data_IF_054574894988
#
_entry.id   IF_054574894988
#
_cell.length_a   1.000
_cell.length_b   1.000
_cell.length_c   1.000
_cell.angle_alpha   90.00
_cell.angle_beta   90.00
_cell.angle_gamma   90.00
#
_symmetry.space_group_name_H-M   'P 1'
#
loop_
_entity.id
_entity.type
_entity.pdbx_description
1 polymer ?
#
# COMPACT_ATOMS: atom_id res chain seq x y z
N UNK A 1 12.99 -15.18 -30.60
CA UNK A 1 14.40 -14.96 -30.50
C UNK A 1 15.44 -14.61 -29.08
N UNK A 2 14.70 -13.21 -28.56
CA UNK A 2 15.22 -12.48 -27.53
C UNK A 2 15.62 -13.62 -26.23
N UNK A 3 15.01 -14.89 -25.93
CA UNK A 3 14.73 -15.45 -25.23
C UNK A 3 15.78 -16.08 -25.55
N UNK A 4 15.81 -16.70 -26.31
CA UNK A 4 16.73 -18.07 -27.38
C UNK A 4 18.32 -17.70 -26.76
N UNK A 5 18.99 -15.88 -27.49
CA UNK A 5 19.84 -15.85 -27.21
C UNK A 5 20.36 -15.31 -25.83
N UNK A 6 18.99 -14.97 -24.96
CA UNK A 6 19.58 -15.04 -23.63
C UNK A 6 20.00 -16.04 -22.90
N UNK A 7 19.36 -17.24 -23.23
CA UNK A 7 19.36 -18.57 -22.92
C UNK A 7 21.03 -19.41 -23.39
N UNK A 8 21.12 -18.88 -24.26
CA UNK A 8 22.50 -19.19 -24.70
C UNK A 8 23.84 -18.09 -24.22
N UNK A 9 23.47 -17.19 -24.10
CA UNK A 9 24.00 -16.50 -23.43
C UNK A 9 24.44 -16.22 -22.06
N UNK A 10 23.68 -16.74 -21.06
CA UNK A 10 24.12 -17.06 -19.66
C UNK A 10 24.51 -19.17 -19.66
N UNK A 11 24.15 -19.37 -20.86
CA UNK A 11 24.81 -21.12 -20.84
C UNK A 11 26.41 -20.89 -20.80
N UNK A 12 26.36 -20.08 -22.01
CA UNK A 12 27.96 -20.10 -22.31
C UNK A 12 28.85 -19.24 -21.21
N UNK A 13 28.08 -18.61 -20.24
CA UNK A 13 28.51 -17.72 -19.26
C UNK A 13 28.92 -18.51 -17.65
N UNK A 14 27.91 -19.39 -17.55
CA UNK A 14 27.57 -20.42 -16.40
C UNK A 14 28.79 -20.75 -15.72
N UNK A 15 29.54 -21.57 -16.35
CA UNK A 15 31.06 -22.24 -15.33
C UNK A 15 31.51 -21.37 -15.44
N UNK A 16 31.88 -19.84 -15.99
CA UNK A 16 32.60 -18.89 -15.27
C UNK A 16 32.58 -17.87 -14.48
N UNK A 17 30.79 -17.95 -13.87
CA UNK A 17 30.07 -17.27 -12.71
C UNK A 17 30.05 -17.53 -11.89
N UNK A 18 31.43 -16.46 -10.80
CA UNK A 18 31.46 -16.81 -9.11
C UNK A 18 30.29 -16.64 -8.76
N UNK A 19 29.58 -16.33 -9.34
CA UNK A 19 27.93 -15.69 -8.23
C UNK A 19 27.24 -17.11 -8.59
N UNK A 20 27.65 -18.34 -9.55
CA UNK A 20 26.32 -18.93 -9.55
C UNK A 20 27.33 -20.51 -9.33
N UNK A 21 26.14 -21.08 -8.00
CA UNK A 21 27.11 -22.51 -7.49
C UNK A 21 26.23 -23.65 -7.88
N UNK A 22 26.47 -24.63 -8.38
CA UNK A 22 25.79 -26.04 -8.48
C UNK A 22 26.26 -26.90 -7.91
N UNK A 23 25.55 -27.12 -7.24
CA UNK A 23 26.03 -28.44 -6.53
C UNK A 23 24.73 -30.01 -6.89
N UNK A 24 25.70 -30.77 -7.56
CA UNK A 24 25.01 -31.93 -7.95
C UNK A 24 25.63 -33.02 -7.16
N UNK A 25 25.58 -32.63 -5.68
CA UNK A 25 25.98 -33.89 -4.91
C UNK A 25 25.38 -35.04 -4.14
N UNK A 26 23.79 -34.06 -4.26
CA UNK A 26 22.72 -34.28 -3.78
C UNK A 26 21.67 -35.21 -4.73
N UNK A 27 20.76 -36.33 -4.39
CA UNK A 27 19.47 -36.43 -5.01
C UNK A 27 18.68 -35.65 -6.31
N UNK A 28 18.73 -34.42 -5.88
CA UNK A 28 18.77 -33.33 -7.20
C UNK A 28 19.72 -32.18 -6.81
N UNK A 29 19.89 -31.65 -8.07
CA UNK A 29 20.90 -30.49 -8.54
C UNK A 29 20.53 -29.26 -7.88
N UNK A 30 21.29 -28.60 -7.05
CA UNK A 30 20.68 -27.53 -6.37
C UNK A 30 21.37 -26.01 -7.17
N UNK A 31 21.05 -25.19 -7.56
CA UNK A 31 21.45 -23.50 -7.98
C UNK A 31 21.18 -23.10 -6.58
N UNK A 32 22.35 -22.33 -6.51
CA UNK A 32 22.36 -21.43 -5.47
C UNK A 32 23.35 -20.15 -6.46
N UNK A 33 22.62 -18.97 -6.37
CA UNK A 33 23.03 -17.56 -6.66
C UNK A 33 23.38 -16.53 -5.53
N UNK A 34 24.97 -16.26 -5.54
CA UNK A 34 25.50 -15.75 -4.51
C UNK A 34 24.37 -14.50 -4.69
N UNK A 35 24.12 -13.59 -3.50
CA UNK A 35 23.14 -12.31 -3.79
C UNK A 35 24.65 -11.08 -4.29
N UNK A 36 24.07 -10.19 -4.87
CA UNK A 36 24.44 -9.60 -5.27
C UNK A 36 25.56 -8.54 -3.46
N UNK A 37 26.40 -8.22 -3.69
CA UNK A 37 26.58 -7.74 -2.74
C UNK A 37 26.60 -6.06 -2.98
N UNK A 38 25.82 -5.42 -1.61
CA UNK A 38 25.26 -4.13 -1.45
C UNK A 38 26.30 -3.52 -1.69
N UNK A 39 26.32 -2.58 -2.82
CA UNK A 39 27.28 -1.52 -2.81
C UNK A 39 27.41 -0.37 -1.89
N UNK A 40 28.51 0.03 -1.06
CA UNK A 40 28.44 0.91 0.01
C UNK A 40 28.70 2.17 -0.92
N UNK A 41 27.47 2.39 -0.24
CA UNK A 41 26.66 4.06 -0.54
C UNK A 41 28.26 5.24 -0.44
N UNK A 42 27.87 5.81 -1.51
CA UNK A 42 29.24 6.84 -1.73
C UNK A 42 29.22 7.84 -0.40
N UNK A 43 29.77 8.51 0.28
CA UNK A 43 29.51 9.62 1.15
C UNK A 43 28.78 11.04 0.83
N UNK A 44 28.80 11.06 -0.85
CA UNK A 44 28.29 12.30 -1.55
C UNK A 44 26.78 11.93 -1.28
N UNK A 45 26.27 10.78 -1.69
CA UNK A 45 25.33 10.35 -1.53
C UNK A 45 24.29 10.60 -0.25
N UNK A 46 25.08 9.86 1.08
CA UNK A 46 24.86 9.90 2.29
C UNK A 46 24.73 11.43 2.76
N UNK A 47 25.49 12.38 2.34
CA UNK A 47 25.47 14.22 2.71
C UNK A 47 24.35 14.55 2.03
N UNK A 48 23.76 13.98 0.41
CA UNK A 48 22.79 14.87 0.22
C UNK A 48 21.66 14.33 0.56
N UNK A 49 21.25 13.17 1.15
CA UNK A 49 20.11 12.24 1.57
C UNK A 49 19.89 13.07 2.92
N UNK A 50 21.24 13.37 4.15
CA UNK A 50 20.99 14.20 4.96
C UNK A 50 20.23 15.61 4.63
N UNK A 51 20.88 15.84 3.74
CA UNK A 51 20.89 17.70 3.48
C UNK A 51 19.10 17.89 3.04
N UNK A 52 18.58 16.66 2.31
CA UNK A 52 17.27 16.23 1.96
C UNK A 52 16.38 16.32 3.33
N UNK A 53 16.73 15.08 4.02
CA UNK A 53 15.97 15.26 5.59
C UNK A 53 15.66 16.56 6.23
N UNK A 54 17.00 16.89 6.29
CA UNK A 54 17.02 18.61 7.06
C UNK A 54 16.16 19.59 6.90
N UNK A 55 15.79 19.31 5.28
CA UNK A 55 14.54 20.19 4.58
C UNK A 55 12.98 19.87 4.82
N UNK A 56 13.09 18.66 5.36
CA UNK A 56 11.11 18.01 5.88
C UNK A 56 11.84 18.68 7.67
N UNK A 57 10.17 19.50 7.63
CA UNK A 57 10.19 19.96 9.08
C UNK A 57 9.62 18.71 9.92
N UNK A 58 9.46 18.22 10.88
CA UNK A 58 9.00 17.65 11.82
C UNK A 58 7.82 18.30 12.04
N UNK A 59 6.39 16.90 11.49
CA UNK A 59 5.21 17.55 11.51
C UNK A 59 4.42 16.36 12.43
N UNK A 60 3.21 16.92 12.94
CA UNK A 60 2.80 15.97 13.92
C UNK A 60 1.59 15.07 12.73
N UNK A 61 1.97 13.78 13.02
CA UNK A 61 0.81 12.98 12.10
C UNK A 61 -0.72 13.27 11.90
N UNK A 62 -0.95 13.97 13.22
CA UNK A 62 -2.79 14.02 13.32
C UNK A 62 -2.69 15.60 12.88
N UNK A 63 -1.73 16.85 13.27
CA UNK A 63 -1.58 17.66 12.01
C UNK A 63 -1.89 17.76 10.55
N UNK A 64 -0.48 16.52 9.85
CA UNK A 64 -0.30 16.28 8.79
C UNK A 64 -2.05 15.55 7.96
N UNK A 65 -2.77 15.13 8.90
CA UNK A 65 -3.94 14.61 8.09
C UNK A 65 -5.20 15.82 8.13
N UNK A 66 -5.10 16.78 9.24
CA UNK A 66 -5.81 17.90 9.22
C UNK A 66 -5.63 18.74 8.15
N UNK A 67 -4.10 19.27 7.89
CA UNK A 67 -3.91 19.48 6.90
C UNK A 67 -4.17 19.23 5.26
N UNK A 68 -4.27 18.06 5.15
CA UNK A 68 -4.38 17.41 4.23
C UNK A 68 -5.32 17.11 3.83
N UNK A 69 -6.45 17.36 4.61
CA UNK A 69 -7.75 17.15 4.76
C UNK A 69 -8.39 19.29 4.33
N UNK A 70 -7.56 19.95 4.28
CA UNK A 70 -7.97 21.45 4.15
C UNK A 70 -7.91 21.35 2.75
N UNK A 71 -6.55 20.45 2.59
CA UNK A 71 -6.09 20.94 0.56
C UNK A 71 -7.22 19.98 0.18
N UNK A 72 -7.65 18.45 0.45
CA UNK A 72 -8.18 17.81 -0.36
C UNK A 72 -10.02 17.31 0.10
N UNK A 73 -10.50 18.09 1.36
CA UNK A 73 -11.95 17.99 1.71
C UNK A 73 -12.02 16.09 1.78
N UNK A 74 -10.69 15.56 1.43
CA UNK A 74 -11.32 13.82 1.93
C UNK A 74 -12.14 13.18 3.13
N UNK A 75 -12.37 14.20 4.17
CA UNK A 75 -13.05 13.64 5.23
C UNK A 75 -14.43 13.97 5.10
N UNK A 76 -15.03 14.50 4.21
CA UNK A 76 -16.20 14.70 3.44
C UNK A 76 -16.86 13.68 2.79
N UNK A 77 -16.21 12.92 2.31
CA UNK A 77 -16.39 11.44 1.47
C UNK A 77 -16.68 10.56 3.05
N UNK A 78 -16.62 10.96 4.02
CA UNK A 78 -17.34 10.03 5.19
C UNK A 78 -18.33 10.06 5.22
N UNK A 79 -19.72 9.74 4.91
CA UNK A 79 -20.91 10.16 4.84
C UNK A 79 -21.32 8.81 5.74
N UNK A 80 -22.56 9.84 6.40
CA UNK A 80 -23.25 8.27 7.62
C UNK A 80 -24.26 7.28 6.88
N UNK A 81 -23.90 6.19 7.73
CA UNK A 81 -24.54 5.22 7.15
C UNK A 81 -25.98 4.98 6.61
N UNK A 82 -26.81 6.07 7.50
CA UNK A 82 -27.86 6.18 6.92
C UNK A 82 -28.31 7.00 6.20
N UNK A 83 -27.11 7.31 5.40
CA UNK A 83 -27.35 8.65 4.41
C UNK A 83 -28.20 10.01 4.44
N UNK A 84 -28.80 9.73 5.88
CA UNK A 84 -29.76 11.23 6.55
C UNK A 84 -28.52 12.27 6.93
N UNK A 85 -28.73 13.28 6.53
CA UNK A 85 -27.43 14.52 7.05
C UNK A 85 -27.51 14.71 8.32
N UNK A 86 -26.93 13.78 8.99
CA UNK A 86 -26.42 14.29 10.45
C UNK A 86 -24.70 14.87 10.44
N UNK A 87 -25.84 16.32 10.13
CA UNK A 87 -24.45 17.11 10.34
C UNK A 87 -24.41 17.40 12.15
N UNK A 88 -22.63 16.67 11.90
CA UNK A 88 -22.16 16.82 13.11
C UNK A 88 -20.72 17.55 13.35
N UNK A 89 -21.22 18.30 14.33
CA UNK A 89 -19.70 19.60 14.23
C UNK A 89 -18.53 18.66 14.36
N UNK A 90 -17.34 19.75 13.85
CA UNK A 90 -15.93 18.83 13.71
C UNK A 90 -15.56 17.80 13.62
N UNK A 91 -16.81 16.89 12.67
CA UNK A 91 -16.59 15.41 11.96
C UNK A 91 -15.06 15.35 11.74
N UNK A 92 -14.64 16.50 10.59
CA UNK A 92 -12.87 15.82 10.13
C UNK A 92 -12.10 15.37 10.90
N UNK A 93 -12.25 16.33 12.28
CA UNK A 93 -11.23 15.79 13.74
C UNK A 93 -11.49 14.83 14.37
N UNK A 94 -12.71 14.66 13.97
CA UNK A 94 -13.42 12.66 14.39
C UNK A 94 -12.71 11.75 13.19
N UNK A 95 -12.54 11.93 12.10
CA UNK A 95 -12.55 10.96 11.51
C UNK A 95 -11.13 11.09 11.26
N UNK A 96 -10.47 11.82 11.28
CA UNK A 96 -8.43 11.97 11.54
C UNK A 96 -8.08 10.94 12.66
N UNK A 97 -8.69 11.37 13.65
CA UNK A 97 -8.07 10.32 14.93
C UNK A 97 -8.92 9.22 14.96
N UNK A 98 -10.31 8.78 14.06
CA UNK A 98 -10.62 7.25 14.14
C UNK A 98 -9.28 6.62 13.01
N UNK A 99 -9.13 7.22 11.74
CA UNK A 99 -7.90 7.12 10.70
C UNK A 99 -6.58 6.73 11.60
N UNK A 100 -6.40 7.76 12.42
CA UNK A 100 -4.92 7.33 13.07
C UNK A 100 -4.95 6.30 13.67
N UNK A 101 -6.34 5.97 14.23
CA UNK A 101 -6.50 4.77 15.30
C UNK A 101 -6.49 3.76 14.73
N UNK A 102 -6.84 3.42 13.72
CA UNK A 102 -7.19 1.98 13.18
C UNK A 102 -5.80 1.99 12.28
N UNK A 103 -5.39 3.06 11.53
CA UNK A 103 -3.86 3.25 10.44
C UNK A 103 -3.14 2.99 11.51
N UNK A 104 -2.50 3.28 12.28
CA UNK A 104 -1.27 3.11 13.87
C UNK A 104 -1.55 2.28 14.52
N UNK A 105 -2.84 1.41 14.03
CA UNK A 105 -2.99 -0.23 15.10
C UNK A 105 -2.83 -0.09 16.69
N UNK A 106 -3.35 1.80 16.90
CA UNK A 106 -2.81 2.31 18.81
C UNK A 106 -4.53 2.05 19.26
N UNK A 107 -5.30 1.87 18.29
CA UNK A 107 -6.84 2.18 19.07
C UNK A 107 -7.18 3.49 19.72
N UNK A 108 -8.30 3.67 19.89
CA UNK A 108 -8.74 4.64 19.97
C UNK A 108 -8.58 5.55 21.53
N UNK A 109 -8.03 4.69 22.42
CA UNK A 109 -7.54 5.38 24.12
C UNK A 109 -6.72 6.31 23.82
N UNK A 110 -5.38 6.60 23.00
CA UNK A 110 -4.42 7.89 22.71
C UNK A 110 -5.16 9.01 22.50
N UNK A 111 -6.15 9.01 21.39
CA UNK A 111 -6.78 10.28 20.88
C UNK A 111 -8.09 10.76 22.11
N UNK A 112 -8.52 9.71 22.57
CA UNK A 112 -9.68 10.23 23.90
C UNK A 112 -9.29 11.72 24.47
N UNK A 113 -10.35 12.81 24.29
CA UNK A 113 -9.82 14.01 25.13
C UNK A 113 -11.46 14.43 25.51
N UNK A 114 -11.53 14.07 26.91
CA UNK A 114 -13.21 14.36 27.44
C UNK A 114 -13.84 15.75 27.28
N UNK A 115 -12.46 16.71 27.40
CA UNK A 115 -13.27 18.24 27.25
C UNK A 115 -12.67 18.67 25.40
N UNK A 116 -13.20 17.67 24.88
CA UNK A 116 -13.02 18.27 23.41
C UNK A 116 -14.26 17.41 22.52
N UNK A 117 -15.08 17.93 22.50
CA UNK A 117 -16.44 17.04 22.39
C UNK A 117 -15.94 16.29 20.93
N UNK A 118 -15.78 16.63 19.81
CA UNK A 118 -14.95 15.69 18.49
C UNK A 118 -14.19 14.34 19.21
N UNK A 119 -13.42 14.47 20.17
CA UNK A 119 -12.51 13.59 20.47
C UNK A 119 -13.24 12.76 21.76
N UNK A 120 -14.18 12.82 22.54
CA UNK A 120 -14.59 11.93 23.43
C UNK A 120 -14.64 10.74 23.03
N UNK A 121 -15.06 9.67 23.55
CA UNK A 121 -14.74 8.22 23.62
C UNK A 121 -16.04 8.08 23.19
N UNK A 122 -17.30 8.70 23.63
CA UNK A 122 -18.51 7.97 22.73
C UNK A 122 -18.66 8.67 21.04
N UNK A 123 -18.25 9.98 21.14
CA UNK A 123 -18.12 10.46 19.74
C UNK A 123 -17.09 9.47 18.94
N UNK A 124 -15.81 9.25 19.41
CA UNK A 124 -14.95 8.52 18.29
C UNK A 124 -15.85 6.94 17.81
N UNK A 125 -16.09 6.09 19.02
CA UNK A 125 -16.87 5.23 18.52
C UNK A 125 -18.26 5.33 17.96
N UNK A 126 -18.61 6.28 17.87
CA UNK A 126 -19.96 6.00 17.11
C UNK A 126 -19.20 6.77 16.06
N UNK A 127 -18.79 7.61 15.66
CA UNK A 127 -18.04 8.02 14.52
C UNK A 127 -17.24 6.73 13.39
N UNK A 128 -16.38 5.71 14.56
CA UNK A 128 -15.92 4.81 13.86
C UNK A 128 -17.31 3.77 13.12
N UNK A 129 -18.28 3.43 14.04
CA UNK A 129 -19.33 2.72 13.55
C UNK A 129 -20.06 3.06 12.28
N UNK A 130 -20.65 4.39 12.28
CA UNK A 130 -21.47 5.03 11.38
C UNK A 130 -21.23 5.66 10.36
N UNK A 131 -19.63 5.54 9.94
CA UNK A 131 -18.90 6.90 8.77
C UNK A 131 -17.65 6.01 8.48
N UNK A 132 -17.19 5.16 9.34
CA UNK A 132 -15.47 4.23 8.32
C UNK A 132 -16.49 2.82 8.11
N UNK A 133 -16.00 2.72 6.52
CA UNK A 133 -16.60 1.70 5.95
C UNK A 133 -15.61 1.55 4.76
N UNK A 134 -15.70 0.61 3.74
CA UNK A 134 -14.82 0.33 2.83
C UNK A 134 -15.18 1.13 1.98
N UNK A 135 -16.00 1.53 1.26
CA UNK A 135 -16.95 2.63 0.55
C UNK A 135 -16.30 3.77 0.41
N UNK A 136 -16.91 4.31 1.99
CA UNK A 136 -15.99 5.73 2.18
C UNK A 136 -14.50 6.06 2.36
N UNK A 137 -13.49 4.85 2.31
CA UNK A 137 -12.08 4.96 2.45
C UNK A 137 -11.78 4.66 0.95
N UNK A 138 -12.91 4.28 0.06
CA UNK A 138 -12.29 4.41 -0.86
C UNK A 138 -12.86 5.21 -2.00
N UNK A 139 -13.98 5.84 -1.53
CA UNK A 139 -13.86 7.22 -1.85
C UNK A 139 -12.72 8.80 -1.47
N UNK A 140 -13.27 8.21 0.04
CA UNK A 140 -11.99 9.52 0.17
C UNK A 140 -10.20 9.06 -0.40
N UNK A 141 -10.03 7.84 -0.69
CA UNK A 141 -8.53 7.61 -1.57
C UNK A 141 -8.60 8.27 -2.78
N UNK A 142 -9.74 8.32 -3.47
CA UNK A 142 -9.97 8.99 -4.94
C UNK A 142 -9.67 10.48 -5.04
N UNK A 143 -10.38 11.25 -3.88
CA UNK A 143 -10.09 12.37 -3.63
C UNK A 143 -8.18 12.77 -3.73
N UNK A 144 -7.81 11.81 -2.47
CA UNK A 144 -6.77 12.27 -2.36
C UNK A 144 -5.52 11.56 -3.43
N UNK A 145 -5.78 10.76 -4.43
CA UNK A 145 -5.16 10.11 -5.40
C UNK A 145 -5.53 11.42 -6.44
N UNK A 146 -6.56 12.24 -6.78
CA UNK A 146 -6.61 12.73 -7.85
C UNK A 146 -6.50 14.00 -7.18
N UNK A 147 -6.17 14.42 -6.01
CA UNK A 147 -5.05 16.02 -5.48
C UNK A 147 -3.79 15.80 -5.69
N UNK A 148 -3.01 14.21 -5.50
CA UNK A 148 -1.97 13.98 -5.71
C UNK A 148 -1.05 14.16 -6.92
N UNK A 149 -2.43 13.62 -7.74
CA UNK A 149 -2.04 13.64 -9.38
C UNK A 149 -1.85 15.09 -9.90
N UNK A 150 -2.22 16.31 -8.97
CA UNK A 150 -2.40 17.40 -9.70
C UNK A 150 -0.89 18.30 -9.12
N UNK A 151 -0.15 17.78 -8.54
CA UNK A 151 1.31 18.20 -8.03
C UNK A 151 2.15 18.11 -8.62
N UNK A 152 2.91 19.34 -9.01
CA UNK A 152 3.97 18.95 -9.87
C UNK A 152 5.33 18.18 -9.73
N UNK A 153 5.54 17.53 -8.29
CA UNK A 153 6.16 16.56 -8.13
C UNK A 153 5.65 15.23 -8.46
N UNK A 154 4.31 15.05 -8.84
CA UNK A 154 3.88 13.77 -9.36
C UNK A 154 3.78 13.63 -10.49
N UNK A 155 3.56 14.71 -11.36
CA UNK A 155 4.07 14.78 -12.74
C UNK A 155 5.16 14.64 -12.89
N UNK A 156 6.28 14.99 -12.62
CA UNK A 156 7.62 14.48 -12.44
C UNK A 156 8.18 13.05 -12.50
N UNK A 157 7.18 11.90 -11.58
CA UNK A 157 7.53 10.92 -11.81
C UNK A 157 6.48 9.49 -12.40
N UNK A 158 5.56 9.85 -13.01
CA UNK A 158 4.82 9.33 -14.15
C UNK A 158 3.69 10.18 -14.46
N UNK A 159 2.92 9.38 -15.73
CA UNK A 159 1.83 10.08 -16.48
C UNK A 159 0.21 9.62 -15.90
N UNK A 160 0.45 8.43 -14.96
CA UNK A 160 -0.54 7.83 -14.32
C UNK A 160 -0.95 6.87 -15.38
N UNK A 161 -0.16 6.37 -16.34
CA UNK A 161 -0.47 5.71 -17.45
C UNK A 161 -0.26 4.44 -17.28
N UNK A 162 0.90 4.23 -16.09
CA UNK A 162 1.31 3.18 -15.91
C UNK A 162 0.89 2.40 -14.49
N UNK A 163 0.57 1.03 -14.29
CA UNK A 163 0.91 0.73 -12.53
C UNK A 163 1.38 -0.13 -12.26
N UNK A 164 1.90 -0.66 -10.37
CA UNK A 164 2.24 -1.93 -10.90
C UNK A 164 1.25 -1.97 -9.89
N UNK A 165 0.69 -3.93 -10.00
CA UNK A 165 0.06 -4.55 -9.11
C UNK A 165 0.76 -5.59 -8.24
N UNK A 166 0.85 -5.62 -6.62
CA UNK A 166 1.71 -6.33 -6.16
C UNK A 166 0.72 -6.99 -4.95
N UNK A 167 0.96 -8.32 -4.68
CA UNK A 167 0.29 -8.91 -2.96
C UNK A 167 0.99 -9.21 -2.24
N UNK A 168 1.28 -8.44 -1.22
CA UNK A 168 1.35 -7.97 0.24
C UNK A 168 0.72 -9.02 0.97
N UNK A 169 1.62 -10.45 2.04
CA UNK A 169 1.00 -11.15 2.16
C UNK A 169 1.37 -11.20 3.94
N UNK A 170 -0.24 -11.71 4.67
CA UNK A 170 -0.42 -11.35 5.98
C UNK A 170 -0.74 -12.74 6.56
N UNK A 171 -0.05 -13.01 7.78
CA UNK A 171 -0.60 -14.48 8.28
C UNK A 171 -1.74 -14.03 9.15
N UNK A 172 -3.18 -14.58 9.36
CA UNK A 172 -4.26 -14.38 10.03
C UNK A 172 -4.13 -14.76 11.01
N UNK A 173 -4.55 -15.30 12.09
CA UNK A 173 -4.96 -16.24 13.33
C UNK A 173 -6.18 -16.37 13.49
N UNK A 174 -7.24 -15.61 13.03
CA UNK A 174 -8.42 -15.43 12.96
C UNK A 174 -8.98 -16.03 11.87
N UNK A 175 -10.01 -17.11 11.83
CA UNK A 175 -10.01 -17.55 10.37
C UNK A 175 -11.76 -16.82 10.17
N UNK A 176 -10.96 -16.16 8.58
CA UNK A 176 -11.98 -15.59 7.57
C UNK A 176 -12.61 -15.53 6.58
N UNK A 177 -13.28 -15.55 5.52
CA UNK A 177 -13.41 -16.11 4.44
C UNK A 177 -12.42 -16.15 3.55
N UNK A 178 -11.64 -14.92 3.66
CA UNK A 178 -10.55 -15.11 2.88
C UNK A 178 -9.27 -15.48 3.41
N UNK A 179 -9.01 -16.01 4.31
CA UNK A 179 -8.26 -17.01 5.34
C UNK A 179 -8.12 -18.09 4.70
N UNK A 180 -6.73 -18.64 4.00
CA UNK A 180 -6.76 -19.76 3.24
C UNK A 180 -5.29 -20.09 3.85
N UNK A 181 -5.06 -22.08 3.94
CA UNK A 181 -3.91 -22.20 4.48
C UNK A 181 -2.67 -22.22 3.03
N UNK A 182 -1.89 -21.75 3.02
CA UNK A 182 -0.76 -22.41 1.99
C UNK A 182 0.35 -22.09 2.87
N UNK A 183 1.20 -23.68 2.35
CA UNK A 183 2.20 -23.65 2.72
C UNK A 183 3.50 -23.38 2.04
N UNK A 184 3.71 -22.76 1.15
CA UNK A 184 4.54 -21.40 0.60
C UNK A 184 4.58 -20.26 1.30
N UNK A 185 3.79 -19.67 1.21
CA UNK A 185 3.80 -18.45 1.66
C UNK A 185 3.75 -18.14 3.41
N UNK A 186 2.50 -18.82 4.22
CA UNK A 186 2.11 -19.22 5.38
C UNK A 186 2.57 -20.37 6.49
N UNK A 187 3.68 -21.46 5.77
CA UNK A 187 3.80 -22.36 6.58
C UNK A 187 3.00 -23.14 7.16
N UNK A 188 2.62 -23.37 7.92
CA UNK A 188 1.22 -24.08 8.82
C UNK A 188 0.28 -23.39 9.08
N UNK A 189 0.55 -21.57 9.20
CA UNK A 189 -0.48 -20.57 9.51
C UNK A 189 -1.71 -20.67 7.96
N UNK A 190 -2.33 -19.96 8.27
CA UNK A 190 -4.12 -19.22 7.59
C UNK A 190 -3.50 -18.07 7.21
N UNK A 191 -3.25 -17.29 6.10
CA UNK A 191 -2.93 -15.85 5.85
C UNK A 191 -4.06 -15.00 4.67
N UNK A 192 -3.85 -14.03 4.20
CA UNK A 192 -4.68 -13.30 3.30
C UNK A 192 -3.67 -12.91 2.65
N UNK A 193 -3.94 -12.74 1.31
CA UNK A 193 -3.00 -11.34 0.32
C UNK A 193 -4.19 -9.90 0.33
N UNK A 194 -3.20 -8.67 0.34
CA UNK A 194 -3.75 -7.65 0.18
C UNK A 194 -3.08 -7.41 -1.09
N UNK A 195 -3.83 -7.60 -2.51
CA UNK A 195 -3.32 -6.95 -3.36
C UNK A 195 -3.42 -5.35 -3.58
N UNK A 196 -2.68 -5.03 -3.55
CA UNK A 196 -2.22 -3.53 -3.78
C UNK A 196 -1.94 -3.14 -5.41
N UNK A 197 -2.20 -1.90 -5.34
CA UNK A 197 -2.34 -1.36 -7.43
C UNK A 197 -1.38 0.58 -6.68
N UNK A 198 -0.17 0.34 -7.52
CA UNK A 198 0.22 1.58 -7.19
C UNK A 198 0.56 2.40 -8.31
N UNK A 199 0.43 3.60 -8.63
CA UNK A 199 0.80 3.88 -9.89
C UNK A 199 2.37 4.46 -10.34
N UNK A 200 2.25 4.87 -11.40
CA UNK A 200 3.77 5.18 -11.84
C UNK A 200 4.27 6.89 -11.13
N UNK A 201 2.72 7.96 -10.43
CA UNK A 201 2.79 8.62 -9.57
C UNK A 201 2.67 8.53 -8.42
N UNK A 202 3.16 7.23 -7.34
CA UNK A 202 3.61 6.75 -6.27
C UNK A 202 2.17 7.03 -5.72
N UNK A 203 1.33 6.95 -6.41
CA UNK A 203 -0.01 6.96 -5.30
C UNK A 203 -0.63 5.09 -5.43
N UNK A 204 -1.45 4.93 -4.43
CA UNK A 204 -1.73 3.39 -4.40
C UNK A 204 -3.43 3.72 -4.49
N UNK A 205 -4.05 3.36 -5.83
CA UNK A 205 -5.15 3.95 -6.30
C UNK A 205 -5.80 2.94 -5.46
N UNK A 206 -5.69 1.79 -5.50
CA UNK A 206 -7.07 0.52 -5.54
C UNK A 206 -5.92 -0.93 -4.51
N UNK A 207 -7.07 -1.27 -4.09
CA UNK A 207 -6.37 -2.48 -3.28
C UNK A 207 -7.87 -3.12 -2.48
N UNK A 208 -7.80 -4.60 -2.78
CA UNK A 208 -8.33 -6.25 -2.47
C UNK A 208 -7.75 -6.74 -1.65
N UNK A 209 -8.37 -7.34 -0.59
CA UNK A 209 -8.03 -8.69 0.20
C UNK A 209 -8.86 -9.86 -0.70
N UNK A 210 -7.81 -10.57 -1.22
CA UNK A 210 -7.72 -11.71 -1.80
C UNK A 210 -7.25 -13.09 -1.03
N UNK A 211 -7.89 -14.68 -1.64
CA UNK A 211 -7.26 -15.32 -0.58
C UNK A 211 -6.12 -16.02 -1.01
N UNK A 212 -5.54 -16.15 0.18
CA UNK A 212 -3.89 -16.35 -0.32
C UNK A 212 -3.66 -17.91 -0.90
N UNK A 213 -4.38 -18.60 -1.42
CA UNK A 213 -4.45 -20.19 -2.03
C UNK A 213 -4.39 -19.52 -3.07
N UNK A 214 -4.96 -18.62 -3.91
CA UNK A 214 -5.22 -18.18 -5.51
C UNK A 214 -4.06 -17.37 -6.00
N UNK A 215 -3.64 -17.45 -7.59
CA UNK A 215 -2.95 -16.41 -8.33
C UNK A 215 -3.12 -15.07 -8.04
N UNK A 216 -2.21 -14.22 -7.86
CA UNK A 216 -2.71 -13.01 -7.48
C UNK A 216 -3.39 -12.35 -8.64
N UNK A 217 -2.59 -12.44 -10.12
CA UNK A 217 -2.83 -11.93 -11.06
C UNK A 217 -4.12 -12.15 -11.76
N UNK A 218 -5.19 -12.98 -11.18
CA UNK A 218 -6.37 -13.12 -11.65
C UNK A 218 -6.95 -11.44 -10.86
N UNK A 219 -6.80 -11.22 -10.14
CA UNK A 219 -7.68 -10.18 -9.96
C UNK A 219 -7.28 -8.86 -10.34
N UNK A 220 -6.37 -8.78 -11.47
CA UNK A 220 -5.98 -7.17 -11.91
C UNK A 220 -6.97 -6.71 -12.50
N UNK A 221 -8.09 -7.17 -12.93
CA UNK A 221 -9.15 -7.11 -14.13
C UNK A 221 -10.00 -6.71 -13.12
N UNK A 222 -10.05 -6.92 -12.01
CA UNK A 222 -11.07 -6.25 -11.21
C UNK A 222 -10.51 -4.92 -10.75
N UNK A 223 -9.42 -5.12 -9.80
CA UNK A 223 -8.63 -3.84 -9.50
C UNK A 223 -8.63 -2.84 -10.49
N UNK A 224 -8.77 -2.98 -11.86
CA UNK A 224 -8.72 -2.04 -12.96
C UNK A 224 -10.04 -1.32 -13.03
N UNK A 225 -11.52 -2.52 -12.95
CA UNK A 225 -12.54 -1.57 -13.21
C UNK A 225 -13.47 -0.84 -11.47
N UNK A 226 -13.10 -1.51 -11.03
CA UNK A 226 -13.40 -1.00 -9.34
C UNK A 226 -12.69 0.15 -8.79
N UNK A 227 -11.88 0.67 -9.51
CA UNK A 227 -11.26 1.80 -8.92
C UNK A 227 -12.06 3.59 -9.23
N UNK A 228 -11.69 3.84 -8.04
CA UNK A 228 -12.67 5.17 -8.31
C UNK A 228 -11.85 6.68 -8.62
N UNK A 229 -11.13 6.79 -8.69
CA UNK A 229 -9.99 7.59 -9.08
C UNK A 229 -10.22 7.75 -10.44
N UNK A 230 -9.44 9.32 -10.54
CA UNK A 230 -9.26 9.93 -11.78
C UNK A 230 -7.76 9.64 -13.17
N UNK A 231 -7.14 8.30 -12.15
CA UNK A 231 -6.42 7.56 -13.19
C UNK A 231 -6.64 6.81 -13.90
N UNK A 232 -6.20 6.69 -14.96
CA UNK A 232 -6.17 5.54 -16.24
C UNK A 232 -5.33 5.00 -16.74
N UNK A 233 -4.76 3.99 -15.98
CA UNK A 233 -3.54 3.22 -16.06
C UNK A 233 -3.84 2.18 -17.43
N UNK A 234 -2.86 2.44 -18.16
CA UNK A 234 -3.01 1.57 -19.50
C UNK A 234 -2.22 0.31 -19.35
N UNK A 235 -0.99 0.40 -18.79
CA UNK A 235 -0.05 -0.62 -18.39
C UNK A 235 -0.16 -0.91 -17.31
N UNK A 236 -0.11 -2.59 -17.16
CA UNK A 236 0.12 -2.86 -15.71
C UNK A 236 1.40 -4.02 -15.42
N UNK A 237 2.03 -3.46 -14.43
CA UNK A 237 3.27 -4.43 -14.12
C UNK A 237 2.82 -5.16 -13.18
N UNK A 238 2.56 -6.66 -13.02
CA UNK A 238 2.80 -7.70 -11.98
C UNK A 238 3.72 -8.87 -12.24
N UNK A 239 4.12 -9.01 -10.87
CA UNK A 239 4.77 -10.48 -10.22
C UNK A 239 4.21 -11.22 -10.54
N UNK A 240 4.67 -12.02 -11.75
CA UNK A 240 4.02 -13.47 -11.92
C UNK A 240 4.64 -14.63 -11.99
#
# INVERSE_FOLDING_TARGET
>A
HQLDSRYRQVAARLGENEAVELDVSGPKPRLTISPLASLDEPDSLKRLSKMISDLLPPVDLTELLLEINAHTGFADEFFHASEASARVDDLPVSISAVLMAEACNIGLEPLIRSNVPALTRHRLNWTKANYLRAETITSANARLVDFQATLPLAQIWGGGEVASADGMRFVTPVRTINAGPNRKYFGNNRGITWYNFVSDQYSGFHGIVIPGTLRDSIFVLEGLLEQETGLNPTEIMTDT
#
